data_IF_119055657887
#
_entry.id   IF_119055657887
#
_cell.length_a   1.000
_cell.length_b   1.000
_cell.length_c   1.000
_cell.angle_alpha   90.00
_cell.angle_beta   90.00
_cell.angle_gamma   90.00
#
_symmetry.space_group_name_H-M   'P 1'
#
loop_
_entity.id
_entity.type
_entity.pdbx_description
1 polymer ?
#
# COMPACT_ATOMS: atom_id res chain seq x y z
N UNK A 1 -7.99 -14.86 -3.02
CA UNK A 1 -7.58 -13.31 -2.68
C UNK A 1 -6.33 -12.63 -3.51
N UNK A 2 -5.09 -13.30 -2.83
CA UNK A 2 -3.37 -12.62 -3.95
C UNK A 2 -4.12 -13.21 -5.62
N UNK A 3 -4.68 -14.43 -5.99
CA UNK A 3 -4.79 -14.63 -7.43
C UNK A 3 -5.57 -13.51 -7.66
N UNK A 4 -6.87 -13.11 -7.49
CA UNK A 4 -7.67 -12.16 -7.50
C UNK A 4 -6.63 -10.65 -8.46
N UNK A 5 -5.74 -10.34 -7.30
CA UNK A 5 -4.71 -9.02 -7.89
C UNK A 5 -4.08 -9.48 -9.03
N UNK A 6 -3.57 -10.01 -8.76
CA UNK A 6 -2.92 -11.24 -9.97
C UNK A 6 -3.06 -11.46 -11.19
N UNK A 7 -4.64 -11.23 -11.60
CA UNK A 7 -4.56 -11.23 -12.78
C UNK A 7 -6.17 -9.99 -12.79
N UNK A 8 -6.29 -9.46 -11.81
CA UNK A 8 -7.89 -8.17 -12.36
C UNK A 8 -6.55 -7.13 -11.97
N UNK A 9 -5.45 -6.79 -11.65
CA UNK A 9 -5.03 -5.61 -11.14
C UNK A 9 -3.29 -5.74 -11.23
N UNK A 10 -3.00 -6.98 -11.81
CA UNK A 10 -1.38 -6.95 -12.52
C UNK A 10 -0.72 -6.14 -13.06
N UNK A 11 -1.09 -4.96 -13.57
CA UNK A 11 -0.39 -3.91 -14.49
C UNK A 11 -0.77 -2.50 -13.59
N UNK A 12 -1.76 -2.69 -12.46
CA UNK A 12 -1.70 -1.27 -11.86
C UNK A 12 0.05 -1.20 -10.84
N UNK A 13 0.02 0.27 -11.48
CA UNK A 13 1.24 0.59 -10.91
C UNK A 13 1.40 1.30 -8.85
N UNK A 14 0.21 1.26 -8.94
CA UNK A 14 -0.05 1.72 -7.67
C UNK A 14 -1.68 1.13 -7.06
N UNK A 15 -1.57 0.36 -5.76
CA UNK A 15 -2.71 -0.04 -5.35
C UNK A 15 -2.48 0.54 -3.74
N UNK A 16 -4.11 0.94 -3.28
CA UNK A 16 -4.56 1.26 -2.45
C UNK A 16 -4.96 0.70 -1.38
N UNK A 17 -5.05 1.01 -0.29
CA UNK A 17 -5.24 -0.85 0.61
C UNK A 17 -5.84 0.50 2.20
N UNK A 18 -6.85 -0.27 3.10
CA UNK A 18 -7.36 0.27 4.24
C UNK A 18 -7.13 -0.66 5.26
N UNK A 19 -6.65 -0.71 5.93
CA UNK A 19 -5.54 -1.87 7.52
C UNK A 19 -4.63 -2.17 6.68
N UNK A 20 -3.63 -2.55 7.53
CA UNK A 20 -2.20 -3.04 7.31
C UNK A 20 -2.69 -4.75 7.53
N UNK A 21 -3.33 -5.37 8.17
CA UNK A 21 -3.77 -6.18 8.32
C UNK A 21 -2.26 -6.95 9.33
N UNK A 22 -2.44 -8.64 8.13
CA UNK A 22 -1.06 -9.08 8.92
C UNK A 22 0.13 -9.11 8.26
N UNK A 23 0.30 -7.76 6.96
CA UNK A 23 1.58 -7.45 5.95
C UNK A 23 1.48 -8.64 4.94
N UNK A 24 1.59 -10.08 4.85
CA UNK A 24 1.82 -10.98 4.50
C UNK A 24 1.12 -10.73 2.71
N UNK A 25 -0.02 -9.90 2.70
CA UNK A 25 -0.30 -9.88 1.56
C UNK A 25 0.23 -8.70 0.42
N UNK A 26 0.96 -7.52 1.35
CA UNK A 26 1.82 -6.64 0.45
C UNK A 26 3.19 -7.41 0.14
N UNK A 27 3.57 -7.87 0.91
CA UNK A 27 5.00 -8.21 0.81
C UNK A 27 4.97 -9.56 -0.85
N UNK A 28 3.85 -10.11 -0.58
CA UNK A 28 3.24 -11.00 -1.62
C UNK A 28 2.69 -10.00 -3.33
N UNK A 29 2.75 -9.16 -3.03
CA UNK A 29 1.94 -8.44 -4.07
C UNK A 29 3.38 -7.52 -4.68
N UNK A 30 4.04 -7.28 -3.75
CA UNK A 30 5.55 -6.18 -3.97
C UNK A 30 6.69 -7.12 -4.35
N UNK A 31 6.19 -8.79 -4.57
CA UNK A 31 6.76 -9.35 -5.73
C UNK A 31 6.83 -8.77 -6.96
N UNK A 32 5.53 -8.36 -7.50
CA UNK A 32 5.00 -8.17 -8.82
C UNK A 32 6.06 -6.71 -9.32
N UNK A 33 6.61 -6.70 -9.83
CA UNK A 33 7.36 -5.42 -10.57
C UNK A 33 6.68 -4.52 -11.20
N UNK A 34 5.29 -4.57 -11.75
CA UNK A 34 4.60 -3.57 -12.19
C UNK A 34 4.28 -2.69 -10.72
N UNK A 35 3.76 -3.45 -10.17
CA UNK A 35 3.40 -2.70 -8.36
C UNK A 35 4.28 -1.63 -7.89
N UNK A 36 4.58 -0.51 -8.35
CA UNK A 36 5.58 0.59 -8.26
C UNK A 36 5.21 0.81 -6.86
N UNK A 37 3.96 1.35 -6.00
CA UNK A 37 3.67 1.47 -4.94
C UNK A 37 2.17 0.85 -4.61
N UNK A 38 2.45 0.61 -2.98
CA UNK A 38 1.20 -0.29 -2.20
C UNK A 38 1.06 1.05 -1.36
N UNK A 39 -0.28 1.78 -1.40
CA UNK A 39 -0.19 2.69 -0.10
C UNK A 39 -1.56 2.51 0.75
N UNK A 40 -1.03 2.16 1.93
CA UNK A 40 -1.77 1.31 2.90
C UNK A 40 -2.13 2.38 4.20
N UNK A 41 -3.62 2.95 3.99
CA UNK A 41 -4.07 3.37 5.51
C UNK A 41 -4.24 2.83 6.64
N UNK A 42 -3.19 2.92 7.37
CA UNK A 42 -4.01 1.99 9.15
C UNK A 42 -3.59 3.06 10.04
N UNK A 43 -5.01 2.72 10.90
CA UNK A 43 -5.13 3.63 12.18
C UNK A 43 -4.44 2.80 13.00
N UNK A 44 -4.28 1.77 13.70
CA UNK A 44 -3.67 1.40 14.50
C UNK A 44 -2.00 0.85 14.30
N UNK A 45 -1.26 1.67 15.28
CA UNK A 45 0.17 2.29 14.38
C UNK A 45 0.62 0.55 15.65
N UNK A 46 0.21 0.01 16.85
CA UNK A 46 0.78 -1.16 16.91
C UNK A 46 0.94 -2.25 16.04
N UNK A 47 -0.32 -2.47 14.92
CA UNK A 47 -0.48 -3.05 13.67
C UNK A 47 1.00 -2.98 13.14
N UNK A 48 1.42 -2.23 12.59
CA UNK A 48 2.72 -1.89 12.13
C UNK A 48 3.88 -2.00 13.01
N UNK A 49 3.95 -1.78 13.83
CA UNK A 49 4.87 -2.24 14.85
C UNK A 49 5.07 -3.95 14.81
N UNK A 50 4.23 -4.54 15.62
CA UNK A 50 4.03 -5.81 15.48
C UNK A 50 4.67 -6.17 14.29
N UNK A 51 4.22 -5.96 12.96
CA UNK A 51 4.20 -6.56 11.72
C UNK A 51 5.58 -5.85 11.41
N UNK A 52 6.15 -4.99 11.36
CA UNK A 52 7.70 -4.78 11.10
C UNK A 52 8.63 -4.87 12.20
N UNK A 53 8.07 -6.09 13.30
CA UNK A 53 9.22 -6.82 14.09
C UNK A 53 8.82 -8.09 13.73
N UNK A 54 8.08 -8.44 13.04
CA UNK A 54 7.70 -10.07 12.24
C UNK A 54 8.21 -10.13 10.92
N UNK A 55 7.99 -9.41 10.07
CA UNK A 55 8.55 -9.24 8.72
C UNK A 55 9.63 -8.15 8.23
N UNK A 56 10.48 -8.67 7.89
CA UNK A 56 11.48 -7.45 7.22
C UNK A 56 10.05 -6.44 5.87
N UNK A 57 10.20 -5.64 6.31
CA UNK A 57 9.73 -4.59 4.87
C UNK A 57 10.84 -3.42 4.62
N UNK A 58 12.47 -3.65 4.93
CA UNK A 58 13.03 -2.70 4.99
C UNK A 58 13.69 -2.24 3.06
N UNK A 59 13.81 -3.10 2.63
CA UNK A 59 13.64 -2.84 1.04
C UNK A 59 12.65 -1.96 0.46
N UNK A 60 11.28 -2.94 1.00
CA UNK A 60 10.15 -2.02 0.65
C UNK A 60 10.01 -0.91 1.12
N UNK A 61 9.95 -0.38 2.30
CA UNK A 61 10.00 0.75 3.04
C UNK A 61 10.81 2.18 2.15
N UNK A 62 12.39 1.14 2.05
CA UNK A 62 13.59 2.09 1.71
C UNK A 62 13.24 2.84 0.23
N UNK A 63 12.63 1.96 -0.59
CA UNK A 63 12.19 2.09 -1.90
C UNK A 63 11.07 2.73 -2.20
N UNK A 64 10.45 2.97 -1.25
CA UNK A 64 8.98 3.76 -1.32
C UNK A 64 8.32 2.83 -1.81
N UNK A 65 7.93 1.86 -1.85
CA UNK A 65 7.25 0.80 -2.56
C UNK A 65 6.10 -0.16 -1.61
N UNK A 66 6.02 0.12 -0.34
CA UNK A 66 5.36 0.45 0.61
C UNK A 66 5.26 1.57 1.19
N UNK A 67 4.17 2.50 1.58
CA UNK A 67 4.10 3.50 2.21
C UNK A 67 2.65 3.18 2.84
N UNK A 68 3.22 3.51 4.06
CA UNK A 68 1.87 3.15 5.38
C UNK A 68 1.73 4.74 5.74
N UNK A 69 0.37 4.86 5.64
CA UNK A 69 0.09 6.00 6.08
C UNK A 69 -1.01 6.45 7.41
N UNK A 70 -0.45 6.64 8.60
CA UNK A 70 -1.62 6.83 9.91
C UNK A 70 -2.51 7.77 10.08
N UNK A 71 -3.71 6.96 9.45
CA UNK A 71 -5.28 7.82 9.74
C UNK A 71 -5.04 8.62 10.61
N UNK A 72 -4.71 8.37 11.69
CA UNK A 72 -4.94 9.79 12.81
C UNK A 72 -3.99 11.06 12.82
N UNK A 73 -3.22 10.91 11.68
CA UNK A 73 -2.18 12.31 11.52
C UNK A 73 -2.81 12.43 10.52
N UNK A 74 -3.23 12.07 9.11
CA UNK A 74 -3.38 12.40 8.00
C UNK A 74 -4.46 13.84 8.32
N UNK A 75 -3.98 14.87 7.05
CA UNK A 75 -4.32 16.01 7.00
C UNK A 75 -4.88 16.25 5.48
N UNK A 76 -5.15 17.18 4.87
CA UNK A 76 -5.97 17.22 3.54
C UNK A 76 -4.95 17.48 2.82
N UNK A 77 -3.54 18.09 3.49
CA UNK A 77 -2.82 18.54 2.93
C UNK A 77 -1.82 17.33 2.39
N UNK A 78 -1.79 16.23 3.05
CA UNK A 78 -0.90 15.25 2.94
C UNK A 78 -1.83 14.32 1.76
N UNK A 79 -2.93 14.36 1.69
CA UNK A 79 -3.63 14.18 0.38
C UNK A 79 -3.43 14.96 -0.88
N UNK A 80 -3.13 16.01 -0.89
CA UNK A 80 -2.86 17.19 -1.97
C UNK A 80 -1.47 16.67 -2.47
N UNK A 81 -0.64 16.64 -1.46
CA UNK A 81 0.78 16.34 -1.98
C UNK A 81 0.83 14.61 -2.30
N UNK A 82 0.07 14.21 -1.81
CA UNK A 82 0.60 12.39 -2.43
C UNK A 82 0.03 12.37 -3.72
N UNK A 83 -1.62 13.00 -4.11
CA UNK A 83 -2.04 13.32 -5.34
C UNK A 83 -1.61 14.64 -6.23
N UNK A 84 -0.56 14.66 -6.08
CA UNK A 84 -0.05 15.82 -6.59
C UNK A 84 0.96 14.94 -7.52
N UNK A 85 2.03 14.42 -6.80
CA UNK A 85 2.62 13.39 -7.54
C UNK A 85 1.80 12.67 -8.43
N UNK A 86 2.74 11.80 -9.36
CA UNK A 86 2.43 10.70 -10.27
C UNK A 86 2.92 9.78 -10.24
N UNK A 87 2.57 8.58 -9.80
CA UNK A 87 1.07 8.45 -10.76
C UNK A 87 0.05 8.08 -9.73
N UNK A 88 0.18 8.62 -8.64
CA UNK A 88 -0.57 8.19 -7.07
C UNK A 88 -2.13 8.78 -7.75
N UNK A 89 -2.48 9.74 -8.13
CA UNK A 89 -3.92 10.28 -8.64
C UNK A 89 -4.29 9.51 -9.82
N UNK A 90 -3.74 9.33 -10.82
CA UNK A 90 -3.89 8.41 -11.88
C UNK A 90 -4.70 7.10 -11.88
N UNK A 91 -4.30 6.79 -10.91
CA UNK A 91 -4.60 5.31 -10.14
C UNK A 91 -5.36 5.23 -9.46
N UNK A 92 -5.82 6.19 -8.44
CA UNK A 92 -7.06 6.26 -7.37
C UNK A 92 -7.92 5.48 -8.28
N UNK A 93 -8.29 4.30 -7.71
CA UNK A 93 -9.63 3.16 -8.10
C UNK A 93 -9.77 2.36 -7.25
N UNK A 94 -10.92 1.95 -7.50
CA UNK A 94 -11.35 0.91 -6.17
C UNK A 94 -11.57 -0.44 -6.57
N UNK A 95 -11.42 -1.44 -6.28
CA UNK A 95 -11.16 -2.24 -6.23
C UNK A 95 -12.37 -3.02 -5.78
N UNK A 96 -12.97 -4.29 -6.40
CA UNK A 96 -13.72 -5.02 -6.57
C UNK A 96 -13.05 -6.51 -4.97
N UNK A 97 -13.19 -6.35 -3.79
CA UNK A 97 -12.97 -7.94 -3.12
C UNK A 97 -14.16 -8.84 -3.07
N UNK A 98 -14.74 -9.41 -4.35
CA UNK A 98 -15.00 -10.63 -4.63
C UNK A 98 -14.59 -11.94 -3.99
#
# INVERSE_FOLDING_TARGET
>A
MLNTYNDKYLLYPVLYFYGFGNGILFKALLQNKNHQHIVVFEKDIEIIWIMFHILDFSHELQSARLMVLNTNKLEIQDYNELCSSKPFFQFSRIYFLE
#
